data_IF_392743873700
#
_entry.id   IF_392743873700
#
_cell.length_a   1.000
_cell.length_b   1.000
_cell.length_c   1.000
_cell.angle_alpha   90.00
_cell.angle_beta   90.00
_cell.angle_gamma   90.00
#
_symmetry.space_group_name_H-M   'P 1'
#
loop_
_entity.id
_entity.type
_entity.pdbx_description
1 polymer ?
#
# COMPACT_ATOMS: atom_id res chain seq x y z
N UNK A 1 -8.76 -7.61 4.75
CA UNK A 1 -7.38 -7.99 4.94
C UNK A 1 -6.40 -7.23 5.57
N UNK A 2 -5.61 -7.73 6.27
CA UNK A 2 -4.91 -6.45 6.81
C UNK A 2 -3.54 -6.63 6.09
N UNK A 3 -2.70 -5.35 5.66
CA UNK A 3 -1.61 -5.60 4.83
C UNK A 3 -0.58 -4.95 5.90
N UNK A 4 1.00 -5.08 5.63
CA UNK A 4 2.04 -4.39 6.38
C UNK A 4 2.63 -3.96 4.86
N UNK A 5 2.53 -2.53 5.11
CA UNK A 5 3.70 -1.89 3.69
C UNK A 5 5.01 -2.04 4.56
N UNK A 6 5.81 -2.40 3.64
CA UNK A 6 7.58 -2.61 3.75
C UNK A 6 8.41 -1.96 2.70
N UNK A 7 8.80 -0.40 2.67
CA UNK A 7 9.32 0.14 1.98
C UNK A 7 9.83 1.62 2.59
N UNK A 8 10.01 2.57 1.76
CA UNK A 8 10.08 3.65 1.92
C UNK A 8 8.89 4.48 1.88
N UNK A 9 8.81 5.25 2.74
CA UNK A 9 7.62 5.82 3.40
C UNK A 9 7.51 6.79 2.46
N UNK A 10 6.33 7.45 1.33
CA UNK A 10 5.93 8.24 0.30
C UNK A 10 4.46 9.12 0.18
N UNK A 11 4.26 10.00 -0.32
CA UNK A 11 3.23 10.95 -0.12
C UNK A 11 3.06 11.47 1.04
N UNK A 12 2.76 13.06 1.48
CA UNK A 12 2.12 13.57 2.26
C UNK A 12 1.50 12.42 3.28
N UNK A 13 0.01 11.87 2.39
CA UNK A 13 -0.79 11.28 2.90
C UNK A 13 -0.67 9.77 2.65
N UNK A 14 0.46 9.18 2.16
CA UNK A 14 0.52 7.83 1.01
C UNK A 14 0.83 6.40 2.15
N UNK A 15 1.12 5.72 1.84
CA UNK A 15 2.21 4.74 2.54
C UNK A 15 3.18 5.19 3.74
N UNK A 16 3.26 4.77 4.84
CA UNK A 16 4.67 4.54 5.64
C UNK A 16 4.98 2.90 6.21
N UNK A 17 6.43 3.31 6.25
CA UNK A 17 6.66 2.51 6.27
C UNK A 17 6.34 1.32 7.64
N UNK A 18 6.27 -0.03 7.46
CA UNK A 18 6.00 -0.49 8.79
C UNK A 18 4.08 -0.64 9.40
N UNK A 19 3.63 0.31 8.27
CA UNK A 19 2.31 0.06 9.50
C UNK A 19 1.51 -0.97 8.43
N UNK A 20 0.54 -0.70 9.66
CA UNK A 20 -0.60 -1.80 9.21
C UNK A 20 -1.85 -1.35 8.44
N UNK A 21 -2.47 -1.30 6.96
CA UNK A 21 -3.74 -0.72 6.38
C UNK A 21 -4.73 -1.71 6.53
N UNK A 22 -5.95 -1.40 6.31
CA UNK A 22 -7.26 -2.16 5.85
C UNK A 22 -7.01 -2.39 4.24
N UNK A 23 -7.44 -3.28 3.67
CA UNK A 23 -6.96 -3.56 2.31
C UNK A 23 -7.70 -4.58 1.72
N UNK A 24 -8.64 -5.02 0.57
CA UNK A 24 -9.05 -6.20 0.17
C UNK A 24 -8.57 -6.03 -1.20
N UNK A 25 -8.82 -7.76 -2.21
CA UNK A 25 -8.60 -7.42 -3.29
C UNK A 25 -9.52 -6.78 -4.18
N UNK A 26 -9.06 -5.97 -5.12
CA UNK A 26 -10.11 -5.51 -5.87
C UNK A 26 -10.19 -6.57 -7.39
N UNK A 27 -9.23 -6.63 -7.85
CA UNK A 27 -8.38 -6.99 -9.37
C UNK A 27 -7.47 -8.43 -8.65
N UNK A 28 -6.82 -9.11 -10.05
CA UNK A 28 -5.26 -10.10 -9.95
C UNK A 28 -4.30 -9.05 -9.94
N UNK A 29 -3.84 -8.12 -9.74
CA UNK A 29 -2.77 -7.27 -9.76
C UNK A 29 -2.66 -6.28 -8.73
N UNK A 30 -4.10 -5.67 -8.03
CA UNK A 30 -3.76 -4.66 -7.28
C UNK A 30 -5.26 -4.88 -5.83
N UNK A 31 -4.54 -4.72 -4.70
CA UNK A 31 -4.92 -3.79 -3.74
C UNK A 31 -5.84 -3.07 -3.72
N UNK A 32 -7.15 -2.85 -3.17
CA UNK A 32 -7.39 -1.42 -2.34
C UNK A 32 -7.00 -1.18 -1.22
N UNK A 33 -6.67 -0.41 -0.56
CA UNK A 33 -5.81 0.08 0.51
C UNK A 33 -6.70 1.37 0.94
N UNK A 34 -7.03 1.23 2.63
CA UNK A 34 -7.02 2.91 2.92
C UNK A 34 -5.88 3.03 3.52
N UNK A 35 -5.18 3.71 2.56
CA UNK A 35 -3.45 4.44 3.28
C UNK A 35 -3.80 6.01 4.17
N UNK A 36 -2.69 6.53 4.38
CA UNK A 36 -2.70 7.73 5.44
C UNK A 36 -3.44 8.80 5.29
N UNK A 37 -4.07 8.70 4.67
CA UNK A 37 -5.30 9.79 4.54
C UNK A 37 -6.24 9.80 4.29
N UNK A 38 -6.34 8.49 4.76
CA UNK A 38 -7.99 7.86 5.08
C UNK A 38 -9.11 7.56 4.08
N UNK A 39 -8.64 7.56 2.67
CA UNK A 39 -9.13 7.26 1.41
C UNK A 39 -8.89 5.86 0.90
N UNK A 40 -9.81 5.22 0.04
CA UNK A 40 -8.96 3.99 -0.32
C UNK A 40 -8.21 4.15 -1.90
N UNK A 41 -7.48 3.87 -2.17
CA UNK A 41 -6.60 3.78 -3.28
C UNK A 41 -5.77 2.49 -3.57
N UNK A 42 -5.76 2.36 -5.29
CA UNK A 42 -4.97 0.92 -5.71
C UNK A 42 -3.58 0.79 -5.74
N UNK A 43 -3.35 -0.14 -4.59
CA UNK A 43 -2.16 -0.21 -4.81
C UNK A 43 -1.80 -1.70 -5.59
N UNK A 44 -0.48 -1.51 -6.32
CA UNK A 44 0.51 -3.06 -7.17
C UNK A 44 0.40 -3.69 -6.20
N UNK A 45 0.10 -4.96 -6.13
CA UNK A 45 0.58 -6.13 -4.91
C UNK A 45 2.30 -6.54 -5.11
N UNK A 46 2.69 -5.90 -5.60
CA UNK A 46 3.87 -6.97 -6.34
C UNK A 46 4.77 -5.54 -5.75
N UNK A 47 4.58 -3.96 -6.04
CA UNK A 47 5.38 -2.88 -6.10
C UNK A 47 4.63 -2.37 -5.73
N UNK A 48 4.03 -1.67 -4.18
CA UNK A 48 3.27 -0.42 -4.43
C UNK A 48 4.31 0.54 -4.11
N UNK A 49 3.71 2.20 -5.04
CA UNK A 49 4.40 2.81 -4.85
C UNK A 49 4.18 4.26 -5.90
N UNK A 50 4.46 5.58 -5.69
CA UNK A 50 3.42 6.50 -6.54
C UNK A 50 3.45 6.47 -7.61
N UNK A 51 2.87 6.81 -8.59
CA UNK A 51 2.37 6.83 -9.95
C UNK A 51 4.00 7.65 -10.72
N UNK A 52 4.27 9.00 -9.80
CA UNK A 52 5.02 9.68 -10.26
C UNK A 52 6.94 9.25 -10.09
N UNK A 53 6.65 7.98 -9.80
CA UNK A 53 8.02 7.52 -9.58
C UNK A 53 9.05 7.94 -8.96
N UNK A 54 8.15 9.30 -7.78
CA UNK A 54 8.87 9.72 -6.40
C UNK A 54 9.58 8.78 -5.37
N UNK A 55 9.01 7.63 -5.41
CA UNK A 55 9.45 6.63 -4.55
C UNK A 55 10.07 5.25 -5.33
N UNK A 56 10.64 4.15 -4.56
CA UNK A 56 11.49 3.21 -4.97
C UNK A 56 10.29 2.50 -5.07
N UNK A 57 9.51 2.32 -4.02
CA UNK A 57 7.94 1.82 -3.78
C UNK A 57 8.50 0.51 -2.48
N UNK A 58 7.76 -0.39 -2.15
CA UNK A 58 8.05 -1.36 -1.46
C UNK A 58 7.38 -3.11 -1.52
N UNK A 59 6.77 -3.37 -0.53
CA UNK A 59 5.87 -4.56 -0.89
C UNK A 59 4.96 -4.63 0.25
N UNK A 60 4.04 -5.61 -0.24
CA UNK A 60 2.82 -5.92 1.37
C UNK A 60 3.71 -7.40 2.29
N UNK A 61 3.21 -7.29 3.16
CA UNK A 61 3.45 -8.67 4.14
C UNK A 61 1.63 -8.54 4.76
N UNK A 62 1.24 -10.03 4.26
CA UNK A 62 0.03 -10.20 4.87
C UNK A 62 -0.16 -10.53 6.32
N UNK A 63 -0.54 -9.93 7.24
CA UNK A 63 -1.34 -9.78 8.55
C UNK A 63 -1.71 -10.83 8.77
N UNK A 64 -3.11 -10.33 8.08
CA UNK A 64 -4.46 -10.96 8.68
C UNK A 64 -5.28 -11.60 7.13
N UNK A 65 -5.77 -12.38 7.05
CA UNK A 65 -6.80 -12.72 5.42
C UNK A 65 -8.16 -12.70 6.35
#
# INVERSE_FOLDING_TARGET
MQLRYIGESFGVDGLTNGKIYEAWVEDNDYYRVVDDSGEDYLYDKINPRPLDGSSPGGRWEIVEK
#
